data_IF_135676672634
#
_entry.id   IF_135676672634
#
_cell.length_a   1.000
_cell.length_b   1.000
_cell.length_c   1.000
_cell.angle_alpha   90.00
_cell.angle_beta   90.00
_cell.angle_gamma   90.00
#
_symmetry.space_group_name_H-M   'P 1'
#
loop_
_entity.id
_entity.type
_entity.pdbx_description
1 polymer ?
#
# COMPACT_ATOMS: atom_id res chain seq x y z
N UNK A 1 4.63 -18.34 -9.89
CA UNK A 1 3.93 -17.21 -8.49
C UNK A 1 4.10 -16.97 -7.44
N UNK A 2 4.51 -15.82 -7.40
CA UNK A 2 5.21 -15.35 -5.83
C UNK A 2 3.96 -15.42 -5.17
N UNK A 3 3.89 -16.02 -4.31
CA UNK A 3 2.76 -15.41 -2.87
C UNK A 3 3.98 -14.28 -2.59
N UNK A 4 3.14 -12.98 -2.27
CA UNK A 4 3.93 -12.07 -1.34
C UNK A 4 3.17 -12.45 -0.09
N UNK A 5 3.86 -13.36 0.63
CA UNK A 5 3.10 -13.79 2.09
C UNK A 5 2.73 -12.44 2.97
N UNK A 6 2.21 -12.01 3.18
CA UNK A 6 2.06 -10.93 4.31
C UNK A 6 2.06 -11.40 5.85
N UNK A 7 2.98 -10.47 5.98
CA UNK A 7 3.54 -11.17 7.52
C UNK A 7 2.16 -10.72 9.09
N UNK A 8 1.83 -10.05 8.50
CA UNK A 8 0.83 -9.57 9.48
C UNK A 8 -0.91 -10.65 8.98
N UNK A 9 -1.52 -10.44 10.13
CA UNK A 9 -3.02 -10.98 10.00
C UNK A 9 -3.39 -10.04 8.71
N UNK A 10 -4.52 -10.48 7.60
CA UNK A 10 -4.97 -9.42 7.17
C UNK A 10 -6.47 -8.61 7.36
N UNK A 11 -6.57 -7.47 6.95
CA UNK A 11 -7.55 -6.64 7.68
C UNK A 11 -8.69 -7.43 6.62
N UNK A 12 -10.25 -6.82 6.77
CA UNK A 12 -11.15 -6.73 5.67
C UNK A 12 -10.83 -5.84 4.80
N UNK A 13 -9.78 -5.15 4.27
CA UNK A 13 -9.52 -3.85 3.64
C UNK A 13 -8.47 -3.83 2.87
N UNK A 14 -7.89 -5.39 2.60
CA UNK A 14 -6.55 -5.69 2.10
C UNK A 14 -7.16 -6.31 0.77
N UNK A 15 -6.40 -6.01 -0.46
CA UNK A 15 -6.53 -6.05 -1.22
C UNK A 15 -5.46 -8.24 -1.80
N UNK A 16 -6.87 -8.77 -2.37
CA UNK A 16 -6.01 -10.62 -2.48
C UNK A 16 -5.05 -10.27 -3.72
N UNK A 17 -4.48 -10.98 -4.15
CA UNK A 17 -3.42 -11.48 -4.89
C UNK A 17 -3.54 -11.29 -6.65
N UNK A 18 -5.13 -11.19 -7.12
CA UNK A 18 -5.13 -10.68 -8.42
C UNK A 18 -5.48 -9.16 -8.64
N UNK A 19 -6.64 -9.04 -7.28
CA UNK A 19 -6.62 -7.31 -7.67
C UNK A 19 -5.56 -6.32 -7.50
N UNK A 20 -4.18 -7.00 -6.38
CA UNK A 20 -3.11 -7.07 -6.36
C UNK A 20 -2.11 -6.76 -7.38
N UNK A 21 -1.92 -7.81 -8.22
CA UNK A 21 -0.95 -7.87 -9.44
C UNK A 21 -1.78 -6.90 -10.38
N UNK A 22 -2.68 -6.63 -10.64
CA UNK A 22 -3.85 -5.99 -11.75
C UNK A 22 -3.84 -4.60 -11.42
N UNK A 23 -3.41 -4.26 -10.14
CA UNK A 23 -3.38 -2.79 -10.04
C UNK A 23 -1.51 -2.32 -10.03
N UNK A 24 -1.13 -3.75 -9.75
CA UNK A 24 0.81 -3.33 -9.11
C UNK A 24 1.70 -2.12 -10.16
N UNK A 25 1.33 -2.52 -11.80
CA UNK A 25 1.85 -2.01 -12.79
C UNK A 25 1.36 -0.06 -12.68
N UNK A 26 0.20 0.23 -12.07
CA UNK A 26 0.05 1.57 -12.08
C UNK A 26 0.62 1.73 -10.99
N UNK A 27 0.96 1.32 -9.96
CA UNK A 27 1.22 1.56 -8.94
C UNK A 27 2.44 1.66 -8.28
N UNK A 28 3.50 1.12 -9.72
CA UNK A 28 4.99 1.32 -9.62
C UNK A 28 5.34 1.98 -9.82
N UNK A 29 5.42 3.40 -9.37
CA UNK A 29 6.19 4.25 -10.08
C UNK A 29 7.63 4.19 -10.15
N UNK A 30 8.32 3.35 -9.50
CA UNK A 30 9.71 3.40 -9.37
C UNK A 30 10.16 1.70 -9.73
N UNK A 31 11.10 1.12 -10.31
CA UNK A 31 11.34 -0.18 -9.92
C UNK A 31 11.57 -0.64 -9.05
N UNK A 32 11.13 -2.45 -9.15
CA UNK A 32 10.79 -2.89 -7.73
C UNK A 32 11.60 -3.19 -6.64
N UNK A 33 12.79 -3.40 -7.15
CA UNK A 33 13.78 -3.36 -6.08
C UNK A 33 14.91 -2.04 -5.45
N UNK A 34 14.00 -0.69 -6.22
CA UNK A 34 14.72 0.35 -5.62
C UNK A 34 15.09 0.46 -4.46
N UNK A 35 16.25 1.05 -4.08
CA UNK A 35 17.44 0.82 -2.98
C UNK A 35 16.37 1.41 -1.95
N UNK A 36 15.71 2.56 -2.56
CA UNK A 36 14.68 3.62 -1.21
C UNK A 36 13.37 3.25 -0.76
N UNK A 37 13.00 1.29 -1.18
CA UNK A 37 11.49 1.23 -0.91
C UNK A 37 11.81 0.25 -0.06
N UNK A 38 11.49 0.99 1.33
CA UNK A 38 11.99 -0.37 2.34
C UNK A 38 10.40 -1.53 3.16
N UNK A 39 9.67 -0.61 2.75
CA UNK A 39 7.96 -1.24 2.64
C UNK A 39 7.67 -2.03 1.03
N UNK A 40 7.06 -3.33 1.37
CA UNK A 40 6.33 -3.76 0.18
C UNK A 40 5.23 -3.04 -0.37
N UNK A 41 5.56 -3.07 -1.15
CA UNK A 41 4.10 -1.97 -2.34
C UNK A 41 2.79 -2.54 -2.19
N UNK A 42 2.58 -3.64 -1.83
CA UNK A 42 1.13 -4.14 -1.12
C UNK A 42 1.14 -4.08 -0.03
N UNK A 43 1.45 -3.74 1.23
CA UNK A 43 1.39 -3.20 2.50
C UNK A 43 1.02 -1.86 2.62
N UNK A 44 2.02 -0.75 1.53
CA UNK A 44 1.59 0.49 1.48
C UNK A 44 0.37 0.59 0.74
N UNK A 45 -0.09 -0.25 -0.10
CA UNK A 45 -1.88 0.00 -0.53
C UNK A 45 -2.37 -0.42 0.50
N UNK A 46 -2.44 -1.50 1.01
CA UNK A 46 -3.54 -2.32 2.08
C UNK A 46 -3.40 -1.11 3.09
N UNK A 47 -2.35 -0.07 3.78
CA UNK A 47 -2.60 0.42 4.62
C UNK A 47 -3.29 1.78 4.22
N UNK A 48 -3.43 2.25 2.85
CA UNK A 48 -4.18 3.63 2.47
C UNK A 48 -5.79 3.20 2.77
N UNK A 49 -5.76 1.59 1.99
CA UNK A 49 -7.30 1.35 1.83
C UNK A 49 -8.07 1.05 3.09
N UNK A 50 -7.12 0.99 3.98
CA UNK A 50 -7.66 0.71 5.49
C UNK A 50 -7.93 2.01 6.10
N UNK A 51 -7.23 2.74 5.59
CA UNK A 51 -7.60 4.53 6.17
C UNK A 51 -9.05 5.25 5.21
N UNK A 52 -8.50 4.83 3.88
CA UNK A 52 -9.60 4.91 3.13
C UNK A 52 -11.49 4.12 3.31
N UNK A 53 -11.25 3.18 4.16
CA UNK A 53 -12.69 2.00 4.48
C UNK A 53 -12.89 2.65 5.65
N UNK A 54 -12.09 3.13 6.38
CA UNK A 54 -12.09 3.16 8.00
C UNK A 54 -12.32 5.32 8.31
N UNK A 55 -12.10 6.15 7.53
CA UNK A 55 -11.85 6.86 7.77
C UNK A 55 -10.72 7.72 9.23
N UNK A 56 -10.04 6.71 9.67
CA UNK A 56 -9.35 6.80 10.82
C UNK A 56 -7.86 8.19 10.17
N UNK A 57 -7.97 8.63 11.70
CA UNK A 57 -6.91 9.76 11.16
C UNK A 57 -5.65 9.04 10.91
N UNK A 58 -4.45 9.34 10.61
CA UNK A 58 -3.12 8.84 10.35
C UNK A 58 -2.28 8.27 11.24
N UNK A 59 -2.50 9.09 12.43
CA UNK A 59 -1.66 8.90 13.36
C UNK A 59 -2.27 7.59 14.11
N UNK A 60 -3.01 7.26 13.73
CA UNK A 60 -4.00 5.88 14.37
C UNK A 60 -4.28 4.63 13.45
N UNK A 61 -3.42 5.23 12.26
CA UNK A 61 -2.45 3.58 11.37
C UNK A 61 -2.23 2.44 12.40
N UNK A 62 -2.74 1.06 12.19
CA UNK A 62 -2.18 0.22 12.99
C UNK A 62 -0.74 -0.10 12.74
N UNK A 63 -0.01 -0.41 14.18
CA UNK A 63 1.40 -0.36 13.93
C UNK A 63 1.77 -1.81 13.13
N UNK A 64 0.93 -2.56 12.39
CA UNK A 64 1.33 -3.65 11.76
C UNK A 64 1.57 -3.38 10.26
N UNK A 65 0.80 -2.03 10.32
CA UNK A 65 1.19 -1.72 8.59
C UNK A 65 2.59 -0.59 8.65
N UNK A 66 2.71 -0.35 7.53
CA UNK A 66 4.21 0.41 7.03
C UNK A 66 3.67 1.69 8.37
N UNK A 67 4.59 2.22 8.18
CA UNK A 67 4.87 4.00 8.98
C UNK A 67 3.82 5.02 8.89
N UNK A 68 2.96 5.30 9.60
CA UNK A 68 1.86 6.28 8.59
C UNK A 68 2.59 7.34 7.60
N UNK A 69 3.66 8.34 8.04
CA UNK A 69 4.18 8.99 7.23
C UNK A 69 4.77 8.39 5.85
N UNK A 70 5.18 7.55 6.07
CA UNK A 70 5.32 6.48 4.66
C UNK A 70 4.39 6.05 3.58
N UNK A 71 3.22 5.78 4.35
CA UNK A 71 2.43 5.46 3.62
C UNK A 71 1.59 6.40 2.92
N UNK A 72 1.58 7.79 3.72
CA UNK A 72 0.70 9.44 3.35
C UNK A 72 1.44 9.98 2.22
N UNK A 73 3.16 9.57 2.03
CA UNK A 73 3.50 10.38 1.40
C UNK A 73 3.68 9.24 0.30
N UNK A 74 3.56 8.13 -0.10
CA UNK A 74 3.47 7.37 -1.15
C UNK A 74 2.08 7.50 -1.96
N UNK A 75 0.90 7.74 -0.99
CA UNK A 75 -0.16 7.87 -1.44
C UNK A 75 -0.27 9.66 -2.28
N UNK A 76 0.13 10.17 -1.28
CA UNK A 76 -0.14 11.84 -2.48
C UNK A 76 0.70 11.38 -3.66
N UNK A 77 2.31 10.31 -3.34
CA UNK A 77 2.70 10.54 -5.12
C UNK A 77 2.02 9.59 -6.27
N UNK A 78 0.98 8.51 -5.67
CA UNK A 78 0.20 8.10 -6.26
C UNK A 78 -1.03 9.05 -7.11
N UNK A 79 -1.46 10.02 -6.37
CA UNK A 79 -2.75 10.77 -6.34
C UNK A 79 -1.75 11.98 -7.59
N UNK A 80 -0.84 12.60 -7.27
CA UNK A 80 -0.07 13.31 -8.33
C UNK A 80 0.31 12.82 -9.40
N UNK A 81 0.37 11.55 -9.89
CA UNK A 81 0.45 10.57 -10.79
C UNK A 81 -0.43 10.27 -11.73
N UNK A 82 -2.06 10.59 -10.68
CA UNK A 82 -3.52 10.39 -11.58
C UNK A 82 -3.93 8.99 -11.20
N UNK A 83 -2.88 7.76 -10.53
CA UNK A 83 -3.19 6.39 -10.57
C UNK A 83 -4.89 6.39 -10.09
N UNK A 84 -5.28 7.07 -9.96
CA UNK A 84 -6.34 6.92 -8.90
C UNK A 84 -7.65 7.50 -9.87
N UNK A 85 -7.62 8.04 -10.98
CA UNK A 85 -8.41 8.37 -11.67
C UNK A 85 -8.67 7.64 -12.91
#
# INVERSE_FOLDING_TARGET
MLILRMSRRPYPSDVDDETYLFMRPYLLLAPEHHPARKYPLREVLNAALWIARTGSQWAYLPHDFPPYKIVHQQVLRWFEQGCFE
#
